data_IF_541671666816
#
_entry.id   IF_541671666816
#
_cell.length_a   1.000
_cell.length_b   1.000
_cell.length_c   1.000
_cell.angle_alpha   90.00
_cell.angle_beta   90.00
_cell.angle_gamma   90.00
#
_symmetry.space_group_name_H-M   'P 1'
#
loop_
_entity.id
_entity.type
_entity.pdbx_description
1 polymer ?
#
# COMPACT_ATOMS: atom_id res chain seq x y z
N UNK A 1 -6.94 -2.97 -0.96
CA UNK A 1 -8.16 -3.79 -0.60
C UNK A 1 -8.86 -3.84 0.39
N UNK A 2 -8.70 -3.69 1.86
CA UNK A 2 -9.73 -3.54 2.70
C UNK A 2 -10.64 -2.60 2.22
N UNK A 3 -11.04 -1.36 1.94
CA UNK A 3 -11.49 0.04 1.22
C UNK A 3 -12.73 -0.50 0.60
N UNK A 4 -11.94 -1.57 -0.52
CA UNK A 4 -12.34 -1.79 -1.68
C UNK A 4 -13.91 -3.21 -0.91
N UNK A 5 -13.33 -3.90 -0.45
CA UNK A 5 -14.33 -4.80 0.49
C UNK A 5 -15.48 -4.09 1.44
N UNK A 6 -15.15 -3.02 1.98
CA UNK A 6 -15.28 -2.33 2.72
C UNK A 6 -17.10 -1.17 1.43
N UNK A 7 -16.17 -1.14 0.82
CA UNK A 7 -17.24 -0.44 -0.59
C UNK A 7 -17.88 -1.26 -1.31
N UNK A 8 -17.79 -2.33 -1.05
CA UNK A 8 -18.86 -3.95 -1.76
C UNK A 8 -19.46 -3.59 -0.96
N UNK A 9 -18.80 -4.52 0.40
CA UNK A 9 -20.30 -4.65 1.14
C UNK A 9 -21.24 -3.32 1.49
N UNK A 10 -21.03 -2.08 1.10
CA UNK A 10 -21.68 -0.96 1.72
C UNK A 10 -22.88 -0.79 -0.13
N UNK A 11 -22.35 -2.07 -1.07
CA UNK A 11 -23.25 -1.29 -2.28
C UNK A 11 -22.58 -0.79 -3.18
N UNK A 12 -21.39 -0.02 -2.81
CA UNK A 12 -20.75 1.51 -3.58
C UNK A 12 -19.74 0.95 -4.71
N UNK A 13 -19.07 -0.50 -4.55
CA UNK A 13 -18.29 -0.61 -5.62
C UNK A 13 -18.73 -2.40 -5.87
N UNK A 14 -18.73 -2.47 -7.29
CA UNK A 14 -18.98 -3.67 -7.92
C UNK A 14 -18.40 -4.38 -8.58
N UNK A 15 -18.21 -5.64 -9.32
CA UNK A 15 -17.69 -6.16 -10.83
C UNK A 15 -17.97 -4.71 -11.47
N UNK A 16 -16.79 -4.70 -12.46
CA UNK A 16 -16.69 -3.90 -13.85
C UNK A 16 -16.68 -2.56 -13.21
N UNK A 17 -16.12 -2.00 -12.11
CA UNK A 17 -16.39 -0.72 -11.50
C UNK A 17 -14.90 -0.83 -11.33
N UNK A 18 -13.85 0.43 -11.36
CA UNK A 18 -12.70 0.78 -10.64
C UNK A 18 -12.91 1.69 -9.49
N UNK A 19 -12.31 1.70 -8.31
CA UNK A 19 -11.89 2.25 -7.48
C UNK A 19 -10.33 2.88 -7.75
N UNK A 20 -10.62 4.72 -7.68
CA UNK A 20 -8.85 5.42 -7.97
C UNK A 20 -9.15 5.76 -6.15
N UNK A 21 -7.83 5.11 -6.01
CA UNK A 21 -7.34 5.88 -4.46
C UNK A 21 -6.03 6.26 -4.37
N UNK A 22 -6.01 7.66 -4.13
CA UNK A 22 -4.71 8.78 -3.82
C UNK A 22 -4.60 8.65 -2.40
N UNK A 23 -3.23 8.29 -2.61
CA UNK A 23 -2.31 8.88 -0.96
C UNK A 23 -1.66 10.30 -1.22
N UNK A 24 -0.99 10.97 0.24
CA UNK A 24 -0.93 11.88 -0.24
C UNK A 24 0.14 12.40 -0.96
N UNK A 25 1.34 11.63 -1.58
CA UNK A 25 1.38 11.99 -2.97
C UNK A 25 1.04 12.26 -4.29
N UNK A 26 -0.41 11.78 -4.14
CA UNK A 26 -1.35 11.85 -5.12
C UNK A 26 -1.69 10.75 -6.44
N UNK A 27 -0.40 10.16 -6.26
CA UNK A 27 -0.01 8.81 -7.32
C UNK A 27 -1.40 7.66 -7.29
N UNK A 28 -2.17 7.51 -8.35
CA UNK A 28 -3.46 6.27 -8.01
C UNK A 28 -2.79 5.25 -8.01
N UNK A 29 -3.55 4.30 -6.95
CA UNK A 29 -3.94 2.99 -6.97
C UNK A 29 -5.32 2.76 -7.85
N UNK A 30 -5.26 2.03 -8.69
CA UNK A 30 -6.31 1.43 -9.32
C UNK A 30 -6.74 0.15 -8.64
N UNK A 31 -8.07 0.04 -8.39
CA UNK A 31 -8.77 -1.55 -7.93
C UNK A 31 -9.56 -2.02 -8.58
N UNK A 32 -10.00 -2.73 -8.82
CA UNK A 32 -11.03 -3.65 -9.84
C UNK A 32 -11.02 -4.65 -8.52
N UNK A 33 -12.05 -5.42 -8.57
CA UNK A 33 -12.69 -6.59 -7.77
C UNK A 33 -13.51 -7.20 -8.36
N UNK A 34 -13.48 -8.87 -8.26
CA UNK A 34 -14.03 -10.27 -8.57
C UNK A 34 -14.96 -10.39 -7.68
N UNK A 35 -15.92 -10.69 -7.62
CA UNK A 35 -16.75 -11.68 -6.61
C UNK A 35 -16.96 -12.80 -6.58
N UNK A 36 -16.69 -13.71 -5.19
CA UNK A 36 -16.84 -15.13 -5.32
C UNK A 36 -18.68 -15.35 -4.93
N UNK A 37 -18.67 -16.47 -5.14
CA UNK A 37 -20.20 -17.60 -4.93
C UNK A 37 -20.37 -17.33 -3.54
N UNK A 38 -19.82 -16.89 -2.89
CA UNK A 38 -20.24 -16.58 -1.29
C UNK A 38 -20.10 -15.07 -0.77
N UNK A 39 -20.49 -14.65 -1.85
CA UNK A 39 -20.50 -13.01 -1.59
C UNK A 39 -19.17 -11.79 -0.74
N UNK A 40 -17.83 -12.67 -1.11
CA UNK A 40 -16.51 -12.56 -0.93
C UNK A 40 -15.96 -11.57 -2.41
N UNK A 41 -14.97 -10.48 -1.81
CA UNK A 41 -14.63 -9.74 -3.08
C UNK A 41 -13.10 -10.28 -2.99
N UNK A 42 -12.28 -10.42 -4.63
CA UNK A 42 -10.76 -10.72 -5.02
C UNK A 42 -10.60 -8.94 -5.44
N UNK A 43 -9.97 -8.30 -4.62
CA UNK A 43 -9.29 -7.22 -5.41
C UNK A 43 -8.15 -6.98 -5.42
N UNK A 44 -7.78 -6.81 -7.01
CA UNK A 44 -7.02 -6.49 -7.71
C UNK A 44 -6.46 -4.87 -7.58
N UNK A 45 -5.19 -4.85 -7.19
CA UNK A 45 -4.89 -3.55 -7.47
C UNK A 45 -3.78 -3.43 -7.93
N UNK A 46 -3.89 -2.26 -9.36
CA UNK A 46 -2.92 -1.71 -10.39
C UNK A 46 -2.59 -0.72 -9.96
N UNK A 47 -1.23 -0.40 -9.85
CA UNK A 47 0.05 0.72 -10.02
C UNK A 47 1.19 0.57 -10.86
N UNK A 48 1.84 1.65 -10.34
CA UNK A 48 3.30 1.05 -11.37
C UNK A 48 4.67 1.74 -10.55
N UNK A 49 5.42 0.56 -10.56
CA UNK A 49 6.59 0.78 -9.84
C UNK A 49 7.48 1.43 -10.81
N UNK A 50 8.52 1.91 -10.92
CA UNK A 50 10.32 2.33 -11.64
C UNK A 50 11.43 1.95 -11.04
N UNK A 51 11.97 2.03 -11.70
CA UNK A 51 13.36 1.16 -11.43
C UNK A 51 14.50 2.30 -11.29
N UNK A 52 14.46 3.03 -9.68
CA UNK A 52 14.84 3.67 -9.14
C UNK A 52 16.47 4.03 -9.18
N UNK A 53 17.23 2.90 -8.87
CA UNK A 53 18.77 2.66 -9.39
C UNK A 53 19.01 0.90 -8.93
N UNK A 54 20.52 1.19 -9.14
CA UNK A 54 21.00 0.12 -8.83
C UNK A 54 22.27 0.07 -8.22
N UNK A 55 22.83 -0.61 -7.18
CA UNK A 55 23.75 -0.33 -6.25
C UNK A 55 24.35 -1.56 -5.88
N UNK A 56 25.50 -1.44 -4.47
CA UNK A 56 25.59 -2.27 -3.68
C UNK A 56 25.84 -1.91 -2.11
N UNK A 57 25.06 -2.50 -1.60
CA UNK A 57 25.31 -2.04 -0.07
C UNK A 57 26.55 -2.41 0.60
N UNK A 58 27.46 -1.72 1.31
CA UNK A 58 28.90 -2.33 1.78
C UNK A 58 28.64 -1.82 3.55
N UNK A 59 29.34 -2.64 4.30
CA UNK A 59 28.79 -2.68 5.85
C UNK A 59 30.65 -3.33 6.23
N UNK A 60 31.21 -2.35 7.23
CA UNK A 60 32.27 -2.43 7.91
C UNK A 60 32.38 -3.12 8.94
N UNK A 61 32.85 -4.12 9.51
CA UNK A 61 32.46 -4.79 10.66
C UNK A 61 33.05 -3.76 12.09
N UNK A 62 33.54 -2.40 11.66
CA UNK A 62 33.97 -1.72 12.92
C UNK A 62 32.64 -0.65 12.62
N UNK A 63 31.89 -0.70 11.58
CA UNK A 63 30.84 0.50 11.88
C UNK A 63 30.17 0.56 12.74
N UNK A 64 29.47 1.18 13.90
CA UNK A 64 29.07 1.42 15.17
C UNK A 64 27.51 1.13 14.37
N UNK A 65 27.01 1.45 13.24
CA UNK A 65 25.79 1.58 13.04
C UNK A 65 25.66 0.66 11.92
N UNK A 66 25.90 -0.37 11.91
CA UNK A 66 26.36 -1.79 10.43
C UNK A 66 24.07 -2.18 10.81
N UNK A 67 24.04 -1.99 11.95
CA UNK A 67 22.22 -2.37 11.84
C UNK A 67 20.98 -1.72 11.56
N UNK A 68 22.12 -0.07 11.41
CA UNK A 68 21.18 0.68 10.87
C UNK A 68 20.44 1.61 12.74
N UNK A 69 19.93 2.87 12.19
CA UNK A 69 19.15 3.07 13.53
C UNK A 69 18.25 3.99 13.28
N UNK A 70 17.39 4.32 14.20
CA UNK A 70 15.85 4.84 13.75
C UNK A 70 15.81 5.81 15.24
N UNK A 71 15.34 7.27 14.75
CA UNK A 71 14.51 8.01 15.50
C UNK A 71 13.21 8.68 14.79
N UNK A 72 11.93 8.88 15.33
CA UNK A 72 11.14 9.06 14.78
C UNK A 72 10.81 10.25 15.81
N UNK A 73 10.81 11.91 15.40
CA UNK A 73 10.35 12.74 16.02
C UNK A 73 8.66 13.02 16.02
N UNK A 74 8.21 13.07 16.89
CA UNK A 74 6.45 13.31 17.27
C UNK A 74 6.16 13.42 18.60
N UNK A 75 5.31 14.54 18.97
CA UNK A 75 4.50 13.80 20.38
C UNK A 75 4.00 12.79 20.80
N UNK A 76 3.94 11.83 21.78
CA UNK A 76 2.97 10.81 21.57
C UNK A 76 1.29 11.50 21.37
N UNK A 77 0.58 11.20 20.85
CA UNK A 77 -0.65 11.36 20.25
C UNK A 77 -1.24 10.32 20.53
N UNK A 78 -1.85 10.54 22.13
CA UNK A 78 -2.81 9.34 22.73
C UNK A 78 -3.83 9.68 22.15
N UNK A 79 -4.30 8.54 21.37
CA UNK A 79 -5.68 8.29 21.11
C UNK A 79 -7.08 7.29 21.76
#
# INVERSE_FOLDING_TARGET
SALAAVLHGKGRLHEGKKLENRGISGIPFIVTIEETERGQVIPTIHSRAYLMGKGSILLEEDDPLQQGFSMKTGNEVEI
#
